data_IF_705511618466
#
_entry.id   IF_705511618466
#
_cell.length_a   1.000
_cell.length_b   1.000
_cell.length_c   1.000
_cell.angle_alpha   90.00
_cell.angle_beta   90.00
_cell.angle_gamma   90.00
#
_symmetry.space_group_name_H-M   'P 1'
#
loop_
_entity.id
_entity.type
_entity.pdbx_description
1 polymer ?
#
# COMPACT_ATOMS: atom_id res chain seq x y z
N UNK A 1 -3.77 -20.96 1.15
CA UNK A 1 -4.84 -20.19 1.48
C UNK A 1 -6.19 -20.63 1.90
N UNK A 2 -7.03 -20.82 0.06
CA UNK A 2 -8.07 -21.33 0.66
C UNK A 2 -8.32 -22.01 1.93
N UNK A 3 -7.54 -23.41 1.90
CA UNK A 3 -8.46 -24.12 2.81
C UNK A 3 -7.52 -24.25 4.29
N UNK A 4 -6.81 -23.16 4.71
CA UNK A 4 -6.48 -22.99 5.61
C UNK A 4 -7.47 -21.93 6.19
N UNK A 5 -8.19 -20.91 5.50
CA UNK A 5 -9.47 -20.00 5.55
C UNK A 5 -10.62 -20.72 6.03
N UNK A 6 -10.80 -22.06 5.50
CA UNK A 6 -11.65 -23.31 5.75
C UNK A 6 -11.61 -23.51 7.23
N UNK A 7 -10.32 -24.41 7.19
CA UNK A 7 -9.82 -25.00 8.48
C UNK A 7 -10.03 -23.80 9.48
N UNK A 8 -9.68 -22.40 9.35
CA UNK A 8 -10.20 -21.21 10.60
C UNK A 8 -11.41 -21.40 10.26
N UNK A 9 -12.66 -21.21 9.54
CA UNK A 9 -13.93 -21.03 9.19
C UNK A 9 -14.07 -22.67 10.57
N UNK A 10 -13.96 -23.33 10.48
CA UNK A 10 -14.38 -24.81 10.97
C UNK A 10 -13.93 -24.59 12.29
N UNK A 11 -12.77 -24.41 12.51
CA UNK A 11 -12.23 -23.89 14.50
C UNK A 11 -12.88 -23.25 14.86
N UNK A 12 -13.48 -22.28 14.46
CA UNK A 12 -14.39 -21.15 14.82
C UNK A 12 -16.11 -21.52 15.00
N UNK A 13 -16.67 -22.85 14.67
CA UNK A 13 -17.63 -23.57 14.43
C UNK A 13 -17.90 -22.82 13.66
N UNK A 14 -18.30 -22.55 12.12
CA UNK A 14 -18.88 -21.85 11.56
C UNK A 14 -19.23 -23.18 10.20
N UNK A 15 -20.50 -23.05 9.66
CA UNK A 15 -20.85 -24.29 9.23
C UNK A 15 -20.83 -24.07 8.04
N UNK A 16 -19.62 -24.27 6.72
CA UNK A 16 -19.02 -24.23 5.53
C UNK A 16 -20.16 -24.71 4.63
N UNK A 17 -21.39 -25.43 5.52
CA UNK A 17 -22.00 -26.15 4.14
C UNK A 17 -23.56 -25.16 4.54
N UNK A 18 -23.78 -23.86 4.56
CA UNK A 18 -24.28 -22.88 4.71
C UNK A 18 -24.12 -21.97 3.60
N UNK A 19 -24.93 -21.98 2.81
CA UNK A 19 -24.79 -21.11 1.43
C UNK A 19 -24.54 -19.81 1.27
N UNK A 20 -24.66 -19.13 2.46
CA UNK A 20 -23.88 -17.42 2.98
C UNK A 20 -22.37 -17.99 2.70
N UNK A 21 -22.06 -19.33 3.70
CA UNK A 21 -20.26 -19.17 4.19
C UNK A 21 -19.77 -19.91 2.96
N UNK A 22 -19.90 -20.82 2.31
CA UNK A 22 -19.80 -21.73 1.21
C UNK A 22 -18.72 -21.57 0.64
N UNK A 23 -18.66 -19.84 -0.61
CA UNK A 23 -17.98 -19.49 -1.07
C UNK A 23 -16.69 -18.23 -0.01
N UNK A 24 -16.66 -18.12 0.94
CA UNK A 24 -16.31 -17.30 1.88
C UNK A 24 -14.63 -17.61 1.90
N UNK A 25 -13.95 -18.83 2.13
CA UNK A 25 -12.81 -19.27 1.94
C UNK A 25 -11.93 -18.62 0.70
N UNK A 26 -12.55 -18.93 -0.13
CA UNK A 26 -12.08 -18.53 -1.53
C UNK A 26 -12.17 -17.29 -1.38
N UNK A 27 -13.44 -16.13 -1.17
CA UNK A 27 -13.55 -14.54 -1.48
C UNK A 27 -12.50 -14.36 -0.57
N UNK A 28 -12.28 -14.13 0.64
CA UNK A 28 -11.03 -14.25 1.24
C UNK A 28 -9.77 -14.67 1.07
N UNK A 29 -9.44 -15.83 0.91
CA UNK A 29 -7.97 -15.98 0.01
C UNK A 29 -7.90 -14.83 -1.49
N UNK A 30 -8.53 -15.04 -1.96
CA UNK A 30 -8.71 -13.69 -3.48
C UNK A 30 -8.37 -12.38 -2.90
N UNK A 31 -9.03 -12.16 -2.02
CA UNK A 31 -8.86 -10.79 -1.21
C UNK A 31 -7.72 -10.27 -0.03
N UNK A 32 -6.98 -11.34 0.19
CA UNK A 32 -6.10 -11.44 0.84
C UNK A 32 -4.85 -11.37 -0.65
N UNK A 33 -4.74 -12.44 -1.22
CA UNK A 33 -3.64 -12.25 -2.24
C UNK A 33 -3.50 -11.03 -2.94
N UNK A 34 -4.43 -10.22 -3.51
CA UNK A 34 -5.21 -9.80 -4.69
C UNK A 34 -5.10 -8.34 -4.38
N UNK A 35 -5.48 -7.94 -3.04
CA UNK A 35 -6.00 -6.66 -2.51
C UNK A 35 -5.21 -6.35 -1.29
N UNK A 36 -5.55 -6.81 0.31
CA UNK A 36 -4.75 -6.74 1.23
C UNK A 36 -3.06 -6.92 1.18
N UNK A 37 -2.57 -7.87 0.44
CA UNK A 37 -1.40 -7.91 0.29
C UNK A 37 -1.12 -7.70 -0.90
N UNK A 38 -1.78 -7.09 -1.89
CA UNK A 38 -1.18 -6.63 -3.43
C UNK A 38 0.35 -6.26 -3.56
N UNK A 39 0.58 -5.38 -2.43
CA UNK A 39 2.00 -5.05 -2.50
C UNK A 39 3.32 -6.17 -2.09
N UNK A 40 3.11 -7.08 -1.64
CA UNK A 40 3.73 -8.11 -2.04
C UNK A 40 4.27 -8.36 -2.96
N UNK A 41 3.45 -8.17 -4.43
CA UNK A 41 3.80 -8.48 -5.98
C UNK A 41 4.90 -7.35 -6.42
N UNK A 42 5.34 -7.82 -6.54
CA UNK A 42 6.67 -7.11 -7.61
C UNK A 42 5.87 -6.21 -8.86
N UNK A 43 5.11 -7.22 -9.64
CA UNK A 43 4.54 -6.48 -10.52
C UNK A 43 3.73 -5.77 -10.28
N UNK A 44 3.10 -5.85 -9.54
CA UNK A 44 2.03 -4.60 -9.13
C UNK A 44 3.27 -2.89 -8.55
N UNK A 45 3.76 -3.15 -8.39
CA UNK A 45 4.41 -1.68 -8.04
C UNK A 45 4.31 -0.74 -9.54
N UNK A 46 4.00 0.62 -8.58
CA UNK A 46 3.38 0.96 -9.81
C UNK A 46 4.67 2.07 -10.36
N UNK A 47 4.72 1.99 -11.64
CA UNK A 47 5.31 3.02 -12.30
C UNK A 47 5.18 4.39 -12.38
N UNK A 48 6.14 4.62 -11.79
CA UNK A 48 6.23 6.20 -11.58
C UNK A 48 6.39 6.95 -12.35
N UNK A 49 5.46 7.80 -12.99
CA UNK A 49 5.37 9.08 -14.24
C UNK A 49 5.93 10.21 -13.27
N UNK A 50 7.06 10.46 -13.91
CA UNK A 50 8.07 11.53 -13.74
C UNK A 50 8.08 12.79 -14.90
N UNK A 51 7.94 13.98 -14.53
CA UNK A 51 8.11 14.99 -15.75
C UNK A 51 9.27 16.24 -15.05
N UNK A 52 9.80 16.75 -16.22
CA UNK A 52 11.07 17.49 -16.26
C UNK A 52 10.35 19.17 -15.40
N UNK A 53 10.95 19.24 -14.04
CA UNK A 53 10.63 20.57 -13.24
C UNK A 53 10.67 22.12 -14.48
N UNK A 54 9.73 22.16 -15.27
CA UNK A 54 10.00 23.08 -16.15
C UNK A 54 10.30 24.50 -15.82
N UNK A 55 9.26 24.69 -14.88
CA UNK A 55 9.00 25.85 -14.22
C UNK A 55 10.23 26.15 -13.36
N UNK A 56 11.32 25.23 -13.08
CA UNK A 56 12.09 25.27 -12.11
C UNK A 56 11.33 25.78 -10.50
N UNK A 57 10.44 25.46 -10.31
CA UNK A 57 9.71 24.92 -8.74
C UNK A 57 10.59 24.34 -8.03
N UNK A 58 11.01 25.74 -6.88
CA UNK A 58 12.23 24.90 -5.77
C UNK A 58 11.52 25.06 -4.17
N UNK A 59 10.49 25.26 -4.54
CA UNK A 59 9.61 25.13 -2.99
C UNK A 59 9.24 23.47 -2.54
N UNK A 60 9.25 23.90 -1.45
CA UNK A 60 8.55 22.21 -0.94
C UNK A 60 7.25 21.88 -1.34
N UNK A 61 6.91 20.86 -2.13
CA UNK A 61 5.98 20.61 -2.20
C UNK A 61 5.25 19.36 -1.91
N UNK A 62 3.80 19.50 -1.24
CA UNK A 62 3.49 18.90 -0.03
C UNK A 62 1.62 18.18 -0.71
N UNK A 63 2.10 16.47 -0.43
CA UNK A 63 0.02 16.41 -0.80
C UNK A 63 0.11 15.46 0.33
N UNK A 64 -1.18 16.26 1.30
CA UNK A 64 -1.69 15.91 2.44
C UNK A 64 -2.84 15.20 2.05
N UNK A 65 -3.07 13.96 3.71
CA UNK A 65 -3.89 13.59 3.86
C UNK A 65 -4.25 12.42 2.48
N UNK A 66 -3.67 11.85 2.35
CA UNK A 66 -3.44 10.61 1.68
C UNK A 66 -4.22 9.54 2.26
N UNK A 67 -5.22 8.86 2.37
CA UNK A 67 -6.16 7.56 3.14
C UNK A 67 -5.18 6.95 2.28
N UNK A 68 -4.46 5.95 3.80
CA UNK A 68 -3.87 4.60 3.74
C UNK A 68 -5.17 3.43 4.22
N UNK A 69 -4.97 2.34 3.83
CA UNK A 69 -5.61 1.39 4.52
C UNK A 69 -4.21 0.29 4.66
N UNK A 70 -3.52 -0.60 5.45
CA UNK A 70 -2.47 -1.34 6.21
C UNK A 70 -3.06 -2.41 6.60
N UNK A 71 -1.92 -3.26 6.71
CA UNK A 71 -2.29 -4.62 7.65
C UNK A 71 -1.11 -5.02 8.80
N UNK A 72 -1.44 -4.41 10.16
CA UNK A 72 -0.77 -4.40 11.09
C UNK A 72 0.09 -6.27 11.25
N UNK A 73 1.34 -6.25 11.03
CA UNK A 73 1.77 -7.38 10.94
C UNK A 73 1.93 -8.20 12.47
N UNK A 74 1.80 -7.83 13.43
CA UNK A 74 1.12 -8.54 14.41
C UNK A 74 0.79 -9.74 14.91
N UNK A 75 -0.51 -8.32 13.84
CA UNK A 75 -1.90 -9.21 14.55
C UNK A 75 -2.92 -9.41 13.55
N UNK A 76 -2.31 -9.07 12.29
CA UNK A 76 -3.18 -9.36 10.88
C UNK A 76 -4.32 -8.71 11.01
N UNK A 77 -4.49 -7.14 12.03
CA UNK A 77 -5.29 -6.46 11.87
C UNK A 77 -5.21 -4.97 11.10
N UNK A 78 -6.47 -5.12 10.65
CA UNK A 78 -6.83 -3.45 9.68
C UNK A 78 -5.69 -1.91 10.37
N UNK A 79 -4.96 -1.09 9.42
CA UNK A 79 -4.41 0.00 10.05
C UNK A 79 -5.15 0.97 9.19
N UNK A 80 -5.64 1.71 9.70
CA UNK A 80 -6.70 3.02 9.00
C UNK A 80 -5.74 4.57 9.15
N UNK A 81 -5.15 4.67 8.21
CA UNK A 81 -4.25 6.16 8.43
C UNK A 81 -4.24 7.26 7.39
N UNK A 82 -3.50 8.43 7.56
CA UNK A 82 -3.30 8.91 6.41
C UNK A 82 -1.75 9.47 6.53
N UNK A 83 -1.33 9.45 4.86
CA UNK A 83 0.08 9.55 4.89
C UNK A 83 0.09 11.52 4.44
N UNK A 84 0.96 11.72 5.05
CA UNK A 84 2.00 13.14 4.16
C UNK A 84 3.40 13.02 3.59
N UNK A 85 3.19 13.59 2.25
CA UNK A 85 4.74 13.53 1.44
C UNK A 85 4.63 14.63 1.33
N UNK A 86 6.46 15.06 1.50
CA UNK A 86 6.53 16.61 1.42
C UNK A 86 8.19 16.33 0.53
N UNK A 87 8.21 17.08 -0.96
CA UNK A 87 9.67 17.09 -1.46
C UNK A 87 10.00 18.03 -1.95
N UNK A 88 11.48 18.45 -1.90
CA UNK A 88 11.85 19.38 -2.76
C UNK A 88 12.51 18.72 -4.23
N UNK A 89 12.07 19.44 -5.04
CA UNK A 89 12.15 19.22 -6.70
C UNK A 89 14.04 19.66 -7.26
N UNK A 90 14.17 18.16 -7.28
CA UNK A 90 15.91 18.81 -8.21
C UNK A 90 15.96 18.76 -9.72
N UNK A 91 14.93 19.72 -10.36
CA UNK A 91 14.94 19.19 -11.42
C UNK A 91 13.47 17.80 -12.43
N UNK A 92 13.43 17.06 -11.50
CA UNK A 92 11.84 16.14 -11.54
C UNK A 92 10.91 16.15 -10.27
N UNK A 93 9.64 16.19 -11.12
CA UNK A 93 8.84 16.51 -10.35
C UNK A 93 7.86 14.68 -10.62
N UNK A 94 6.75 14.03 -9.75
CA UNK A 94 5.78 13.26 -9.84
C UNK A 94 4.65 13.57 -9.65
N UNK A 95 3.79 13.06 -10.33
CA UNK A 95 2.36 13.62 -10.47
C UNK A 95 1.68 12.97 -9.40
N UNK A 96 0.74 13.70 -8.38
CA UNK A 96 0.27 13.30 -7.46
C UNK A 96 -0.42 12.11 -7.14
N UNK A 97 -1.21 11.50 -8.03
CA UNK A 97 -1.76 10.28 -8.43
C UNK A 97 -0.63 9.03 -8.36
N UNK A 98 1.03 8.97 -8.44
CA UNK A 98 1.36 8.32 -8.60
C UNK A 98 2.30 8.28 -7.25
N UNK A 99 2.24 9.18 -6.79
CA UNK A 99 2.84 9.27 -4.84
C UNK A 99 1.37 8.74 -4.33
N UNK A 100 -0.02 8.64 -4.53
CA UNK A 100 -0.72 8.24 -3.80
C UNK A 100 -0.66 7.15 -3.96
N UNK A 101 -0.57 5.92 -5.58
CA UNK A 101 -0.43 4.38 -5.33
C UNK A 101 0.77 4.13 -5.35
N UNK A 102 2.23 5.27 -4.70
CA UNK A 102 3.09 4.36 -3.97
C UNK A 102 2.89 4.31 -2.89
N UNK A 103 2.16 4.76 -1.90
CA UNK A 103 1.57 5.08 -0.69
C UNK A 103 1.20 3.94 -0.46
N UNK A 104 0.09 3.71 -1.24
CA UNK A 104 -0.73 2.61 -1.57
C UNK A 104 -0.04 0.85 -1.47
N UNK A 105 1.00 0.95 -2.46
CA UNK A 105 1.69 0.05 -2.79
C UNK A 105 2.52 -0.56 -1.20
N UNK A 106 2.60 0.41 -1.07
CA UNK A 106 3.72 0.05 0.27
C UNK A 106 2.63 -0.67 1.64
N UNK A 107 1.24 0.31 1.40
CA UNK A 107 0.84 -0.29 2.67
C UNK A 107 0.04 -1.25 2.66
N UNK A 108 -0.02 -1.86 0.99
CA UNK A 108 -0.79 -3.15 1.07
C UNK A 108 0.29 -4.68 1.41
N UNK A 109 0.59 -4.42 2.52
CA UNK A 109 2.16 -5.37 3.19
C UNK A 109 1.67 -5.49 4.55
N UNK A 110 2.08 -6.55 5.22
CA UNK A 110 2.10 -6.84 6.61
C UNK A 110 3.12 -5.73 7.47
N UNK A 111 2.62 -4.73 7.95
CA UNK A 111 3.03 -3.27 8.11
C UNK A 111 3.15 -3.26 9.50
N UNK A 112 4.64 -2.40 9.72
CA UNK A 112 4.72 -1.51 11.01
C UNK A 112 4.98 0.09 10.63
N UNK A 113 4.55 0.99 11.41
CA UNK A 113 4.32 2.21 10.63
C UNK A 113 5.85 3.28 9.88
N UNK A 114 6.84 2.63 11.32
CA UNK A 114 8.05 3.19 10.87
C UNK A 114 8.50 2.45 9.59
N UNK A 115 8.62 1.02 9.25
CA UNK A 115 8.70 1.17 8.28
C UNK A 115 8.25 0.91 7.05
N UNK A 116 6.59 1.14 6.99
CA UNK A 116 6.09 1.52 5.85
C UNK A 116 6.57 3.13 5.70
N UNK A 117 6.88 4.06 6.32
CA UNK A 117 7.07 5.61 6.30
C UNK A 117 8.87 5.86 5.34
N UNK A 118 9.20 4.15 6.14
CA UNK A 118 10.94 4.52 5.50
C UNK A 118 10.69 4.03 4.18
N UNK A 119 10.12 3.06 3.60
CA UNK A 119 9.73 2.40 2.44
C UNK A 119 9.16 3.38 1.55
N UNK A 120 8.12 4.02 1.99
CA UNK A 120 7.93 5.21 1.17
C UNK A 120 8.82 6.60 0.62
N UNK A 121 9.41 6.77 1.73
CA UNK A 121 10.52 7.78 1.39
C UNK A 121 11.73 7.34 0.41
N UNK A 122 12.21 6.07 0.63
CA UNK A 122 13.37 5.40 -0.08
C UNK A 122 12.53 5.36 -1.31
N UNK A 123 11.88 4.97 -1.69
CA UNK A 123 11.08 4.85 -3.35
C UNK A 123 10.89 6.35 -4.30
N UNK A 124 10.34 7.28 -3.09
CA UNK A 124 9.79 8.37 -3.95
C UNK A 124 12.06 8.84 -4.03
N UNK A 125 13.01 9.16 -2.86
CA UNK A 125 14.31 9.29 -3.10
C UNK A 125 14.47 8.73 -4.57
N UNK A 126 14.20 7.66 -4.93
CA UNK A 126 15.17 6.92 -6.52
C UNK A 126 14.25 7.65 -7.36
N UNK A 127 13.10 7.39 -7.42
CA UNK A 127 11.83 8.28 -8.29
C UNK A 127 12.09 9.73 -8.45
N UNK A 128 12.43 10.35 -7.66
CA UNK A 128 12.92 11.78 -7.86
C UNK A 128 13.92 12.40 -8.02
N UNK A 129 14.98 11.31 -7.70
CA UNK A 129 16.37 11.81 -7.94
C UNK A 129 17.11 12.81 -7.09
N UNK A 130 16.63 13.18 -5.65
CA UNK A 130 16.37 13.49 -4.66
C UNK A 130 15.95 12.76 -3.26
N UNK A 131 17.25 13.43 -2.48
CA UNK A 131 17.49 12.89 -0.90
C UNK A 131 16.56 13.97 -0.12
N UNK A 132 15.87 14.70 -0.98
CA UNK A 132 14.90 16.16 0.16
C UNK A 132 13.21 15.44 0.03
N UNK A 133 13.30 14.35 0.72
CA UNK A 133 12.30 13.96 1.01
C UNK A 133 11.44 13.78 1.93
#
# INVERSE_FOLDING_TARGET
MIIHFAQIMETLGLDLTDGSLQGTPYRVAKMYVNEIFGGLHPDKKPKASTFSNKYKYGEILVEKNITLYSTCEHHLLPIVGKAHVAYISKGTVVGLSKMNRIVQYYAQRPQVQERLTIQIVEELKQVLGTEDV
#
